data_IF_720792803050
#
_entry.id   IF_720792803050
#
_cell.length_a   1.000
_cell.length_b   1.000
_cell.length_c   1.000
_cell.angle_alpha   90.00
_cell.angle_beta   90.00
_cell.angle_gamma   90.00
#
_symmetry.space_group_name_H-M   'P 1'
#
loop_
_entity.id
_entity.type
_entity.pdbx_description
1 polymer ?
#
# COMPACT_ATOMS: atom_id res chain seq x y z
N UNK A 1 -37.42 16.20 -7.11
CA UNK A 1 -36.38 16.07 -6.73
C UNK A 1 -35.30 17.24 -6.84
N UNK A 2 -34.72 17.69 -5.81
CA UNK A 2 -34.26 19.03 -5.49
C UNK A 2 -32.39 18.13 -5.38
N UNK A 3 -32.02 18.92 -6.80
CA UNK A 3 -30.28 18.39 -6.76
C UNK A 3 -29.94 18.88 -5.29
N UNK A 4 -29.90 17.06 -5.04
CA UNK A 4 -28.94 17.39 -3.29
C UNK A 4 -27.25 17.33 -3.73
N UNK A 5 -26.97 17.26 -5.38
CA UNK A 5 -25.36 17.50 -5.59
C UNK A 5 -25.04 19.06 -5.72
N UNK A 6 -24.28 19.54 -5.03
CA UNK A 6 -24.27 20.69 -5.09
C UNK A 6 -23.04 21.21 -6.97
N UNK A 7 -22.84 22.10 -7.01
CA UNK A 7 -22.38 22.67 -8.05
C UNK A 7 -21.03 22.39 -8.05
N UNK A 8 -20.34 21.81 -9.17
CA UNK A 8 -18.77 22.24 -8.87
C UNK A 8 -18.06 23.33 -8.86
N UNK A 9 -17.29 23.74 -7.95
CA UNK A 9 -16.69 25.23 -7.81
C UNK A 9 -15.08 24.98 -8.00
N UNK A 10 -14.66 23.60 -7.45
CA UNK A 10 -13.18 23.39 -7.91
C UNK A 10 -12.46 21.90 -7.93
N UNK A 11 -11.71 21.83 -9.01
CA UNK A 11 -11.15 20.22 -9.16
C UNK A 11 -9.23 20.52 -8.94
N UNK A 12 -9.09 19.39 -8.58
CA UNK A 12 -7.46 19.35 -8.23
C UNK A 12 -7.16 18.16 -8.75
N UNK A 13 -6.47 17.86 -10.11
CA UNK A 13 -5.75 17.06 -10.64
C UNK A 13 -4.25 16.20 -10.28
N UNK A 14 -4.15 15.11 -10.07
CA UNK A 14 -2.46 14.81 -9.28
C UNK A 14 -2.64 13.86 -10.35
N UNK A 15 -0.91 13.53 -10.72
CA UNK A 15 -0.63 12.72 -11.63
C UNK A 15 0.77 12.63 -10.69
N UNK A 16 1.03 11.03 -10.70
CA UNK A 16 2.48 10.87 -9.92
C UNK A 16 2.92 9.40 -10.56
N UNK A 17 4.08 9.38 -10.86
CA UNK A 17 4.60 8.35 -11.44
C UNK A 17 5.08 7.33 -9.88
N UNK A 18 4.79 6.30 -9.81
CA UNK A 18 4.89 5.49 -8.60
C UNK A 18 5.70 4.33 -9.33
N UNK A 19 6.72 3.92 -8.94
CA UNK A 19 7.86 2.68 -8.63
C UNK A 19 7.64 1.63 -7.20
N UNK A 20 7.29 0.18 -7.44
CA UNK A 20 7.51 -0.83 -6.71
C UNK A 20 9.43 -1.16 -6.00
N UNK A 21 9.68 -0.71 -4.89
CA UNK A 21 10.60 -0.78 -4.62
C UNK A 21 10.76 -2.64 -3.85
N UNK A 22 9.36 -2.77 -3.04
CA UNK A 22 9.60 -4.43 -2.78
C UNK A 22 8.25 -5.61 -4.13
N UNK A 23 8.47 -6.29 -4.25
CA UNK A 23 7.46 -7.11 -4.90
C UNK A 23 5.62 -6.70 -4.22
N UNK A 24 5.03 -6.64 -5.03
CA UNK A 24 3.69 -6.58 -4.85
C UNK A 24 2.57 -7.72 -5.16
N UNK A 25 1.91 -7.85 -4.27
CA UNK A 25 0.41 -8.86 -4.22
C UNK A 25 -0.85 -7.99 -4.66
N UNK A 26 -1.34 -8.09 -5.35
CA UNK A 26 -2.97 -7.74 -5.80
C UNK A 26 -3.77 -9.09 -6.03
N UNK A 27 -4.52 -9.69 -4.64
CA UNK A 27 -5.34 -10.66 -4.89
C UNK A 27 -6.43 -10.48 -5.92
N UNK A 28 -6.45 -11.09 -6.86
CA UNK A 28 -7.76 -11.14 -7.44
C UNK A 28 -9.20 -11.55 -6.97
N UNK A 29 -8.76 -12.94 -5.63
CA UNK A 29 -9.89 -13.72 -5.36
C UNK A 29 -10.37 -14.77 -6.15
N UNK A 30 -9.70 -14.51 -7.10
CA UNK A 30 -9.50 -16.11 -8.09
C UNK A 30 -8.49 -16.85 -8.00
N UNK A 31 -8.74 -18.11 -8.21
CA UNK A 31 -7.13 -18.90 -8.26
C UNK A 31 -7.02 -20.04 -9.36
N UNK A 32 -6.33 -19.74 -10.18
CA UNK A 32 -6.67 -20.27 -11.61
C UNK A 32 -5.17 -21.20 -11.58
N UNK A 33 -3.85 -20.46 -11.68
CA UNK A 33 -2.12 -20.90 -11.78
C UNK A 33 -1.82 -20.67 -10.19
N UNK A 34 -2.36 -20.17 -8.98
CA UNK A 34 -1.84 -20.21 -7.98
C UNK A 34 -2.65 -19.60 -6.80
N UNK A 35 -2.64 -19.84 -5.55
CA UNK A 35 -3.28 -19.74 -4.73
C UNK A 35 -4.35 -18.16 -4.30
N UNK A 36 -3.52 -17.44 -4.62
CA UNK A 36 -3.58 -16.12 -5.20
C UNK A 36 -2.72 -15.34 -6.25
N UNK A 37 -3.70 -14.95 -7.06
CA UNK A 37 -3.20 -14.44 -8.30
C UNK A 37 -3.11 -12.86 -8.24
N UNK A 38 -2.40 -12.48 -9.37
CA UNK A 38 -2.38 -10.90 -9.47
C UNK A 38 -3.25 -10.66 -10.31
N UNK A 39 -4.42 -9.43 -9.79
CA UNK A 39 -5.43 -9.22 -10.79
C UNK A 39 -4.91 -8.33 -11.68
N UNK A 40 -5.40 -8.73 -13.23
CA UNK A 40 -5.45 -8.88 -14.92
C UNK A 40 -6.37 -8.23 -15.25
N UNK A 41 -6.17 -7.51 -16.20
CA UNK A 41 -7.24 -7.00 -17.24
C UNK A 41 -8.00 -8.39 -17.73
N UNK A 42 -8.80 -7.79 -19.12
CA UNK A 42 -9.72 -8.66 -20.07
C UNK A 42 -7.92 -8.52 -21.10
N UNK A 43 -7.08 -8.32 -20.95
CA UNK A 43 -5.93 -8.51 -22.01
C UNK A 43 -5.03 -9.28 -21.24
N UNK A 44 -5.33 -9.68 -20.19
CA UNK A 44 -4.27 -10.47 -18.95
C UNK A 44 -2.84 -9.56 -18.33
N UNK A 45 -3.20 -8.42 -18.32
CA UNK A 45 -2.42 -6.60 -17.59
C UNK A 45 -2.76 -7.04 -16.75
N UNK A 46 -1.46 -7.08 -15.11
CA UNK A 46 -1.88 -6.73 -14.25
C UNK A 46 -1.92 -5.45 -13.75
N UNK A 47 -3.03 -4.67 -13.41
CA UNK A 47 -3.15 -3.30 -12.86
C UNK A 47 -3.82 -3.64 -10.84
N UNK A 48 -3.42 -1.85 -10.34
CA UNK A 48 -4.02 -1.70 -9.24
C UNK A 48 -5.52 -1.60 -9.41
N UNK A 49 -6.66 -2.46 -8.57
CA UNK A 49 -8.07 -1.38 -8.43
C UNK A 49 -8.08 -0.10 -8.07
N UNK A 50 -8.93 0.84 -8.42
CA UNK A 50 -8.42 2.22 -7.98
C UNK A 50 -9.40 1.60 -5.92
N UNK A 51 -10.16 1.03 -6.18
CA UNK A 51 -10.55 0.61 -4.84
C UNK A 51 -9.81 0.19 -3.51
N UNK A 52 -8.65 -0.71 -4.32
CA UNK A 52 -7.40 -1.29 -3.40
C UNK A 52 -6.76 0.36 -3.19
N UNK A 53 -6.53 1.24 -3.77
CA UNK A 53 -6.03 2.05 -3.78
C UNK A 53 -6.88 3.58 -2.97
N UNK A 54 -7.87 3.72 -3.08
CA UNK A 54 -8.90 4.09 -2.85
C UNK A 54 -8.87 3.86 -0.79
N UNK A 55 -8.97 2.69 -0.60
CA UNK A 55 -8.89 1.92 0.76
C UNK A 55 -7.55 1.82 2.10
N UNK A 56 -6.52 1.91 0.75
CA UNK A 56 -4.96 2.01 1.26
C UNK A 56 -5.29 4.00 1.85
N UNK A 57 -5.30 4.36 0.92
CA UNK A 57 -5.30 6.16 1.20
C UNK A 57 -6.56 6.36 2.23
N UNK A 58 -7.55 5.80 2.34
CA UNK A 58 -8.40 6.07 3.63
C UNK A 58 -8.08 5.55 5.02
N UNK A 59 -7.56 4.28 4.83
CA UNK A 59 -7.03 4.04 6.13
C UNK A 59 -5.84 4.90 6.79
N UNK A 60 -4.97 4.75 6.10
CA UNK A 60 -3.65 5.46 5.80
C UNK A 60 -4.68 7.03 6.52
N UNK A 61 -5.48 7.55 6.49
CA UNK A 61 -6.00 9.06 6.81
C UNK A 61 -6.76 8.61 8.16
N UNK A 62 -7.41 7.59 8.38
CA UNK A 62 -8.07 7.26 9.43
C UNK A 62 -6.96 6.88 10.02
N UNK A 63 -5.75 6.36 10.39
CA UNK A 63 -4.59 6.12 11.41
C UNK A 63 -4.09 7.90 11.87
N UNK A 64 -3.98 8.47 11.01
CA UNK A 64 -3.76 9.88 11.49
C UNK A 64 -5.09 10.13 12.36
N UNK A 65 -5.07 10.56 13.61
CA UNK A 65 -6.14 10.75 14.76
C UNK A 65 -6.59 12.38 14.56
N UNK A 66 -5.94 13.22 13.96
CA UNK A 66 -6.22 14.56 13.98
C UNK A 66 -7.50 15.02 12.48
N UNK A 67 -8.08 13.78 11.99
CA UNK A 67 -9.24 13.91 11.20
C UNK A 67 -10.32 13.35 11.59
N UNK A 68 -11.40 14.16 11.48
CA UNK A 68 -12.80 13.84 11.97
C UNK A 68 -13.71 12.80 10.71
N UNK A 69 -13.42 11.44 11.44
CA UNK A 69 -13.90 10.77 10.56
C UNK A 69 -15.47 10.82 9.82
N UNK A 70 -16.44 12.30 9.58
CA UNK A 70 -17.14 12.40 9.10
C UNK A 70 -16.68 13.38 7.98
N UNK A 71 -15.81 13.79 7.85
CA UNK A 71 -15.08 14.45 6.77
C UNK A 71 -14.45 13.28 5.93
N UNK A 72 -13.52 12.39 6.47
CA UNK A 72 -13.23 11.07 6.16
C UNK A 72 -13.77 10.65 4.74
N UNK A 73 -15.15 10.76 6.12
CA UNK A 73 -16.28 9.99 4.67
C UNK A 73 -16.30 10.85 3.49
N UNK A 74 -16.35 11.53 4.02
CA UNK A 74 -17.50 13.15 2.81
C UNK A 74 -15.81 12.79 1.47
N UNK A 75 -15.04 12.57 1.89
CA UNK A 75 -13.47 12.82 0.65
C UNK A 75 -13.98 11.59 -0.31
N UNK A 76 -13.93 10.24 0.68
CA UNK A 76 -13.94 8.88 0.29
C UNK A 76 -15.15 8.13 -0.33
N UNK A 77 -16.31 8.77 0.55
CA UNK A 77 -17.78 8.01 0.52
C UNK A 77 -18.17 7.67 1.93
N UNK A 78 -19.30 7.43 1.97
CA UNK A 78 -19.96 6.76 3.54
C UNK A 78 -21.04 6.02 2.58
N UNK A 79 -21.22 4.83 3.56
CA UNK A 79 -22.33 4.02 3.38
C UNK A 79 -23.59 3.91 4.18
N UNK A 80 -23.62 4.81 5.39
CA UNK A 80 -24.90 4.59 6.24
C UNK A 80 -25.52 5.19 5.91
N UNK A 81 -26.33 5.19 5.37
CA UNK A 81 -28.44 5.03 4.84
C UNK A 81 -28.67 6.90 4.14
N UNK A 82 -27.51 7.59 4.08
CA UNK A 82 -27.57 8.27 3.00
C UNK A 82 -26.43 7.92 2.45
N UNK A 83 -26.24 7.79 0.91
CA UNK A 83 -25.26 7.75 0.24
C UNK A 83 -25.20 9.42 -0.61
N UNK A 84 -23.59 9.31 0.06
CA UNK A 84 -22.76 10.55 -0.43
C UNK A 84 -21.94 10.54 -1.71
N UNK A 85 -22.10 11.09 -2.44
CA UNK A 85 -20.89 11.43 -3.78
C UNK A 85 -19.54 11.57 -2.96
N UNK A 86 -18.79 10.54 -3.31
CA UNK A 86 -17.02 11.06 -2.86
C UNK A 86 -16.88 12.46 -3.58
N UNK A 87 -15.63 12.53 -2.89
CA UNK A 87 -15.13 14.27 -3.29
C UNK A 87 -13.67 14.04 -3.93
N UNK A 88 -13.20 12.70 -3.75
CA UNK A 88 -11.90 12.02 -4.41
C UNK A 88 -12.51 11.43 -5.49
N UNK A 89 -12.07 10.79 -6.31
CA UNK A 89 -11.56 9.73 -7.69
C UNK A 89 -10.43 9.76 -7.46
N UNK A 90 -10.43 8.33 -7.51
CA UNK A 90 -8.99 7.68 -7.89
C UNK A 90 -9.10 6.67 -9.53
N UNK A 91 -8.11 6.56 -9.87
CA UNK A 91 -8.12 5.51 -10.79
C UNK A 91 -7.15 4.07 -10.78
N UNK A 92 -7.44 3.21 -11.72
CA UNK A 92 -7.03 2.14 -11.91
C UNK A 92 -5.45 2.57 -12.32
N UNK A 93 -4.42 1.81 -11.36
CA UNK A 93 -3.21 2.22 -11.51
C UNK A 93 -2.76 0.97 -12.68
N UNK A 94 -2.12 1.22 -13.86
CA UNK A 94 -1.96 0.66 -14.83
C UNK A 94 -0.40 0.40 -14.64
N UNK A 95 0.13 -0.49 -15.34
CA UNK A 95 1.43 -0.82 -15.34
C UNK A 95 2.10 -0.12 -16.25
N UNK A 96 3.16 0.48 -16.40
CA UNK A 96 3.85 1.28 -17.75
C UNK A 96 5.39 0.33 -17.68
N UNK A 97 5.75 0.46 -19.28
CA UNK A 97 6.88 -0.26 -19.34
C UNK A 97 7.20 -1.71 -19.30
N UNK A 98 8.35 -2.42 -18.83
CA UNK A 98 7.98 -3.64 -18.71
C UNK A 98 8.29 -4.19 -17.26
N UNK A 99 6.98 -5.32 -16.91
CA UNK A 99 6.98 -6.07 -15.81
C UNK A 99 7.14 -7.60 -16.05
N UNK A 100 7.25 -7.93 -14.59
CA UNK A 100 7.53 -9.56 -14.62
C UNK A 100 6.73 -9.80 -13.37
N UNK A 101 5.81 -11.23 -13.63
CA UNK A 101 5.11 -11.65 -12.56
C UNK A 101 6.07 -13.29 -12.49
N UNK A 102 5.97 -13.30 -11.27
CA UNK A 102 6.49 -14.65 -10.42
C UNK A 102 5.36 -15.22 -9.68
N UNK A 103 5.87 -16.46 -9.09
CA UNK A 103 5.33 -16.91 -8.42
C UNK A 103 5.99 -17.44 -6.88
N UNK A 104 5.69 -17.19 -5.49
CA UNK A 104 6.11 -17.54 -4.72
C UNK A 104 5.38 -17.96 -4.26
N UNK A 105 6.47 -19.27 -3.09
CA UNK A 105 5.80 -20.39 -2.09
C UNK A 105 5.85 -19.64 -0.66
N UNK A 106 4.58 -19.90 0.01
CA UNK A 106 4.38 -19.67 1.23
C UNK A 106 4.59 -20.69 1.86
N UNK A 107 4.67 -21.03 3.35
CA UNK A 107 4.26 -22.11 4.07
C UNK A 107 4.24 -22.04 5.29
N UNK A 108 3.19 -22.84 6.56
CA UNK A 108 3.07 -22.68 7.14
C UNK A 108 3.78 -22.73 8.17
N UNK A 109 4.42 -22.26 9.55
CA UNK A 109 5.59 -22.92 10.40
C UNK A 109 4.71 -23.46 11.68
N UNK A 110 5.03 -24.84 12.16
CA UNK A 110 4.51 -24.74 14.05
C UNK A 110 5.39 -24.15 14.62
N UNK A 111 4.82 -24.27 15.76
CA UNK A 111 5.48 -23.51 16.68
C UNK A 111 7.02 -24.11 17.09
N UNK A 112 7.73 -25.26 16.74
CA UNK A 112 9.24 -25.51 16.36
C UNK A 112 9.62 -25.13 15.40
N UNK A 113 8.89 -24.45 14.53
CA UNK A 113 9.67 -23.88 12.85
C UNK A 113 9.72 -25.18 12.18
N UNK A 114 9.00 -25.97 12.15
CA UNK A 114 8.90 -26.71 11.23
C UNK A 114 7.61 -26.95 10.21
N UNK A 115 8.01 -26.90 8.75
CA UNK A 115 6.79 -26.92 7.92
C UNK A 115 5.54 -28.13 8.40
N UNK A 116 4.38 -27.13 8.03
CA UNK A 116 3.34 -28.06 8.73
C UNK A 116 3.10 -28.70 7.23
N UNK A 117 2.75 -30.54 7.47
CA UNK A 117 2.40 -31.03 6.62
C UNK A 117 1.46 -30.60 5.98
N UNK A 118 1.19 -30.35 4.67
CA UNK A 118 -0.18 -29.94 3.67
C UNK A 118 -0.31 -28.62 3.29
N UNK A 119 0.99 -27.54 4.41
CA UNK A 119 0.22 -25.95 4.29
C UNK A 119 1.14 -24.91 3.42
N UNK A 120 1.64 -25.97 2.39
CA UNK A 120 2.29 -24.83 1.54
C UNK A 120 1.52 -24.22 0.19
N UNK A 121 0.81 -22.72 0.32
CA UNK A 121 0.58 -22.19 -0.49
C UNK A 121 1.29 -21.30 -1.21
N UNK A 122 0.62 -20.69 -2.74
CA UNK A 122 1.83 -20.31 -3.68
C UNK A 122 0.80 -18.69 -3.62
N UNK A 123 1.49 -17.40 -4.45
CA UNK A 123 1.06 -16.63 -4.61
C UNK A 123 1.89 -16.05 -5.87
N UNK A 124 1.26 -15.63 -6.69
CA UNK A 124 1.32 -14.57 -7.68
C UNK A 124 1.80 -13.33 -7.16
N UNK A 125 2.98 -12.64 -7.92
CA UNK A 125 3.60 -11.49 -7.22
C UNK A 125 4.03 -10.83 -8.51
N UNK A 126 4.02 -9.19 -7.87
CA UNK A 126 5.02 -8.68 -8.98
C UNK A 126 5.78 -8.18 -8.84
N UNK A 127 7.00 -8.29 -9.68
CA UNK A 127 8.34 -8.24 -9.21
C UNK A 127 8.90 -6.66 -8.79
N UNK A 128 10.01 -6.16 -8.12
CA UNK A 128 10.32 -5.01 -8.00
C UNK A 128 10.76 -4.34 -9.49
N UNK A 129 10.68 -3.12 -9.36
CA UNK A 129 10.74 -2.32 -10.23
C UNK A 129 9.83 -1.84 -11.04
N UNK A 130 8.87 -2.67 -11.38
CA UNK A 130 7.74 -2.16 -12.25
C UNK A 130 7.12 -0.82 -11.49
N UNK A 131 6.79 0.28 -12.73
CA UNK A 131 6.01 1.14 -12.48
C UNK A 131 4.74 1.17 -12.72
N UNK A 132 4.43 2.26 -12.01
CA UNK A 132 2.19 2.41 -12.85
C UNK A 132 2.32 3.89 -12.42
N UNK A 133 1.01 4.64 -13.25
CA UNK A 133 0.85 6.09 -12.80
C UNK A 133 -0.34 6.04 -12.00
N UNK A 134 0.00 7.00 -10.95
CA UNK A 134 -1.23 7.09 -10.10
C UNK A 134 -1.92 8.80 -10.56
N UNK A 135 -3.08 8.25 -10.63
CA UNK A 135 -3.60 9.79 -10.78
C UNK A 135 -5.04 9.42 -9.94
N UNK A 136 -4.96 11.22 -9.55
CA UNK A 136 -6.61 11.49 -8.56
C UNK A 136 -7.15 12.48 -8.70
N UNK A 137 -8.26 12.55 -9.04
CA UNK A 137 -9.11 13.69 -8.97
C UNK A 137 -9.70 14.75 -7.78
N UNK A 138 -9.56 15.63 -7.03
CA UNK A 138 -10.10 15.94 -6.06
C UNK A 138 -11.85 16.88 -6.89
N UNK A 139 -12.92 16.55 -6.85
CA UNK A 139 -14.02 17.44 -6.62
C UNK A 139 -14.76 18.44 -5.66
N UNK A 140 -14.63 19.48 -5.57
CA UNK A 140 -14.90 20.20 -4.58
C UNK A 140 -16.07 20.47 -4.69
N UNK A 141 -17.44 20.75 -4.34
CA UNK A 141 -18.95 21.16 -4.60
C UNK A 141 -18.70 22.55 -3.89
N UNK A 142 -20.17 23.44 -4.27
CA UNK A 142 -20.44 24.50 -3.44
C UNK A 142 -20.93 24.25 -1.89
N UNK A 143 -21.93 23.21 -1.94
CA UNK A 143 -22.53 22.47 -0.90
C UNK A 143 -21.04 22.24 0.42
N UNK A 144 -20.22 21.44 -0.70
CA UNK A 144 -19.07 21.44 0.52
C UNK A 144 -17.45 22.17 0.63
N UNK A 145 -18.15 24.06 0.05
CA UNK A 145 -17.35 24.52 0.12
C UNK A 145 -16.32 24.99 1.43
N UNK A 146 -17.10 24.53 2.54
CA UNK A 146 -16.54 24.84 3.62
C UNK A 146 -15.68 23.89 4.12
N UNK A 147 -15.43 23.03 3.59
CA UNK A 147 -14.82 21.63 4.27
C UNK A 147 -13.76 21.25 2.90
N UNK A 148 -13.04 22.37 1.83
CA UNK A 148 -12.01 22.76 0.70
C UNK A 148 -10.92 22.34 1.48
N UNK A 149 -10.78 23.19 2.46
CA UNK A 149 -8.93 23.17 3.61
C UNK A 149 -8.94 21.80 4.12
N UNK A 150 -9.99 21.11 4.44
CA UNK A 150 -9.54 19.52 5.16
C UNK A 150 -10.07 19.04 3.75
N UNK A 151 -9.97 18.75 2.72
CA UNK A 151 -9.98 17.76 1.43
C UNK A 151 -8.61 18.18 1.39
N UNK A 152 -8.04 19.13 0.98
CA UNK A 152 -6.50 20.11 0.15
C UNK A 152 -5.86 19.02 1.33
N UNK A 153 -6.05 19.29 2.41
CA UNK A 153 -4.96 18.81 3.86
C UNK A 153 -4.61 17.62 3.52
N UNK A 154 -6.05 16.58 3.34
CA UNK A 154 -5.87 15.14 3.54
C UNK A 154 -5.18 14.79 2.31
N UNK A 155 -5.54 15.07 1.04
CA UNK A 155 -4.97 15.03 -0.22
C UNK A 155 -3.09 15.43 -0.44
N UNK A 156 -2.89 16.48 0.53
CA UNK A 156 -1.32 16.97 0.63
C UNK A 156 -0.72 15.84 1.44
N UNK A 157 -1.55 15.33 2.47
CA UNK A 157 -1.08 14.31 3.31
C UNK A 157 -1.10 13.16 2.96
N UNK A 158 -1.79 12.83 1.79
CA UNK A 158 -1.69 11.35 1.21
C UNK A 158 -0.31 11.44 0.69
N UNK A 159 -0.34 12.56 -0.55
CA UNK A 159 1.49 12.58 -1.19
C UNK A 159 2.12 12.81 -0.41
N UNK A 160 2.17 13.42 0.83
CA UNK A 160 3.07 13.43 1.68
C UNK A 160 3.70 12.10 2.25
N UNK A 161 2.40 11.11 2.89
CA UNK A 161 2.95 9.33 3.23
C UNK A 161 3.54 8.90 1.94
N UNK A 162 2.81 8.95 0.84
CA UNK A 162 3.55 8.45 -0.18
C UNK A 162 5.00 8.75 -0.66
N UNK A 163 5.32 9.99 -0.45
CA UNK A 163 6.46 10.63 -0.20
C UNK A 163 7.35 9.41 0.97
N UNK A 164 7.21 9.85 2.04
CA UNK A 164 7.72 9.45 3.17
C UNK A 164 7.86 7.91 3.16
N UNK A 165 7.14 6.96 2.24
CA UNK A 165 7.13 5.65 2.42
C UNK A 165 6.34 5.03 3.43
N UNK A 166 5.26 5.62 4.01
CA UNK A 166 4.46 5.58 4.81
C UNK A 166 3.29 4.72 4.48
N UNK A 167 2.81 4.75 3.01
CA UNK A 167 1.60 4.02 2.26
C UNK A 167 2.76 2.73 1.85
N UNK A 168 1.83 1.85 1.63
CA UNK A 168 2.36 0.21 1.58
C UNK A 168 0.75 -0.14 0.41
N UNK A 169 1.07 -0.81 -0.63
CA UNK A 169 -0.28 -1.31 -1.37
C UNK A 169 0.09 -2.64 -1.65
N UNK A 170 -1.64 -3.54 -1.55
CA UNK A 170 -1.37 -4.77 -1.79
C UNK A 170 -1.82 -5.48 -0.44
N UNK A 171 -1.68 -6.71 -0.36
CA UNK A 171 -1.54 -7.70 0.76
C UNK A 171 -0.32 -8.02 1.29
N UNK A 172 -0.25 -8.19 2.36
CA UNK A 172 1.09 -8.75 3.20
C UNK A 172 2.29 -7.51 3.14
N UNK A 173 1.85 -6.55 3.36
CA UNK A 173 2.45 -5.21 3.69
C UNK A 173 3.68 -5.29 4.82
N UNK A 174 3.37 -5.80 6.10
CA UNK A 174 4.06 -5.97 7.33
C UNK A 174 4.45 -7.07 7.03
N UNK A 175 4.99 -7.83 5.71
CA UNK A 175 5.52 -9.17 5.87
C UNK A 175 7.05 -8.59 4.35
N UNK A 176 7.02 -7.23 3.81
CA UNK A 176 7.89 -6.77 2.86
C UNK A 176 7.43 -6.79 1.43
N UNK A 177 5.70 -6.63 1.24
CA UNK A 177 5.46 -6.43 0.14
C UNK A 177 4.79 -5.19 -0.16
N UNK A 178 4.65 -4.65 -1.30
CA UNK A 178 3.93 -3.46 -1.49
C UNK A 178 4.25 -2.20 -1.37
N UNK A 179 5.87 -2.05 -1.07
CA UNK A 179 6.50 -1.10 -0.37
C UNK A 179 6.73 -0.23 -1.73
N UNK A 180 6.50 1.27 -1.93
CA UNK A 180 6.54 1.92 -2.95
C UNK A 180 7.37 3.12 -2.65
N UNK A 181 7.84 3.39 -3.85
CA UNK A 181 8.84 5.21 -4.07
C UNK A 181 7.87 5.98 -4.78
N UNK A 182 8.00 7.09 -4.84
CA UNK A 182 7.22 8.31 -6.04
C UNK A 182 8.88 9.30 -5.83
N UNK A 183 8.99 9.81 -7.01
CA UNK A 183 9.71 10.60 -7.22
C UNK A 183 8.84 12.07 -7.44
N UNK A 184 9.09 12.93 -6.66
CA UNK A 184 8.70 13.96 -6.50
C UNK A 184 8.53 14.83 -7.50
N UNK A 185 10.12 15.41 -8.22
CA UNK A 185 9.82 15.92 -9.39
C UNK A 185 9.05 15.16 -10.54
N UNK A 186 8.19 14.39 -10.46
CA UNK A 186 7.65 14.06 -11.25
C UNK A 186 6.23 13.98 -10.91
N UNK A 187 5.76 14.80 -9.70
CA UNK A 187 4.58 15.15 -9.42
C UNK A 187 3.92 16.02 -9.96
N UNK A 188 2.25 16.20 -11.05
CA UNK A 188 2.33 16.84 -11.94
C UNK A 188 0.90 17.10 -11.37
N UNK A 189 0.54 18.73 -11.13
CA UNK A 189 -0.89 19.05 -10.37
C UNK A 189 -1.15 19.76 -10.80
N UNK A 190 -2.64 20.06 -10.77
CA UNK A 190 -3.38 21.34 -11.78
C UNK A 190 -4.52 21.43 -10.78
N UNK A 191 -4.53 22.82 -10.07
CA UNK A 191 -5.89 23.13 -9.33
C UNK A 191 -6.73 23.91 -10.49
N UNK A 192 -8.01 24.21 -10.81
CA UNK A 192 -9.20 24.91 -11.56
C UNK A 192 -10.13 25.45 -10.68
N UNK A 193 -9.91 26.28 -10.42
CA UNK A 193 -11.24 27.30 -9.68
C UNK A 193 -12.60 28.20 -10.60
N UNK A 194 -13.26 27.54 -10.85
CA UNK A 194 -14.39 27.81 -11.56
C UNK A 194 -15.06 28.85 -10.71
N UNK A 195 -14.87 29.86 -9.43
CA UNK A 195 -15.37 30.95 -8.79
C UNK A 195 -14.39 31.81 -9.14
N UNK A 196 -12.99 32.08 -9.17
CA UNK A 196 -11.57 32.59 -9.45
C UNK A 196 -11.76 33.38 -10.69
N UNK A 197 -11.58 31.94 -11.99
CA UNK A 197 -11.39 32.30 -13.33
C UNK A 197 -12.06 31.43 -14.08
N UNK A 198 -12.64 32.39 -15.09
CA UNK A 198 -13.49 32.18 -15.74
C UNK A 198 -13.35 30.93 -17.53
N UNK A 199 -11.76 31.02 -17.22
CA UNK A 199 -10.89 30.94 -18.42
C UNK A 199 -10.34 29.05 -17.84
N UNK A 200 -10.46 28.61 -16.68
CA UNK A 200 -10.62 27.40 -16.53
C UNK A 200 -11.66 26.26 -16.87
N UNK A 201 -12.59 27.27 -16.83
CA UNK A 201 -14.06 25.88 -17.84
C UNK A 201 -13.38 25.42 -19.02
N UNK A 202 -12.24 26.56 -19.91
CA UNK A 202 -11.90 26.04 -21.06
C UNK A 202 -10.78 24.78 -20.81
N UNK A 203 -9.66 25.26 -19.73
CA UNK A 203 -8.94 24.20 -19.29
C UNK A 203 -9.17 22.78 -18.49
N UNK A 204 -10.59 22.71 -18.18
CA UNK A 204 -10.90 21.56 -17.68
C UNK A 204 -11.67 20.74 -18.70
N UNK A 205 -12.42 21.15 -19.59
CA UNK A 205 -13.13 20.94 -21.27
C UNK A 205 -12.02 20.47 -22.45
N UNK A 206 -11.05 20.84 -21.85
CA UNK A 206 -9.75 20.44 -22.86
C UNK A 206 -8.71 19.63 -21.99
N UNK A 207 -9.01 19.32 -20.75
CA UNK A 207 -8.19 18.88 -20.21
C UNK A 207 -7.88 17.15 -20.79
N UNK A 208 -6.22 16.50 -20.14
CA UNK A 208 -6.13 15.61 -20.68
C UNK A 208 -4.55 15.32 -19.65
N UNK A 209 -4.95 13.89 -19.56
CA UNK A 209 -3.83 12.97 -18.30
C UNK A 209 -2.21 13.72 -19.03
N UNK A 210 -2.25 13.45 -20.10
CA UNK A 210 -0.70 13.55 -20.65
C UNK A 210 -0.17 14.60 -21.20
N UNK A 211 -1.52 15.74 -21.21
CA UNK A 211 -0.26 17.11 -21.72
C UNK A 211 -1.29 18.36 -21.20
N UNK A 212 -1.72 17.96 -19.42
CA UNK A 212 -2.10 19.04 -18.77
C UNK A 212 -1.05 20.17 -18.64
N UNK A 213 -0.66 21.34 -18.02
CA UNK A 213 0.16 22.12 -17.48
C UNK A 213 0.12 22.15 -15.98
N UNK A 214 0.72 21.61 -15.20
CA UNK A 214 0.65 21.87 -13.54
C UNK A 214 0.58 23.54 -13.58
N UNK A 215 -0.20 24.09 -12.51
CA UNK A 215 0.34 24.92 -11.47
C UNK A 215 0.26 24.98 -10.10
N UNK A 216 0.18 23.87 -9.25
CA UNK A 216 0.69 23.71 -8.21
C UNK A 216 2.10 23.05 -8.14
N UNK A 217 3.14 23.66 -7.62
CA UNK A 217 4.72 22.86 -7.27
C UNK A 217 4.75 22.34 -6.45
N UNK A 218 4.14 22.18 -5.47
CA UNK A 218 4.32 21.25 -4.56
C UNK A 218 3.23 20.62 -3.23
N UNK A 219 3.11 19.71 -3.06
CA UNK A 219 1.38 19.33 -2.41
C UNK A 219 1.71 20.19 -1.13
N UNK A 220 3.09 20.85 -0.73
CA UNK A 220 2.68 21.71 0.60
C UNK A 220 1.83 22.97 0.24
N UNK A 221 1.79 23.05 -1.15
CA UNK A 221 0.63 24.55 -1.70
C UNK A 221 -0.72 23.98 -1.26
N UNK A 222 -1.15 23.29 -1.27
CA UNK A 222 -2.29 22.64 -0.88
C UNK A 222 -3.10 22.53 0.79
N UNK A 223 -1.45 23.09 1.22
CA UNK A 223 -2.07 23.17 3.37
C UNK A 223 -0.96 23.70 3.74
N UNK A 224 -1.06 24.56 4.55
CA UNK A 224 0.17 24.63 5.06
C UNK A 224 0.86 23.75 5.96
N UNK A 225 2.45 23.78 5.82
CA UNK A 225 2.95 22.68 6.15
C UNK A 225 2.92 22.66 7.91
N UNK A 226 2.55 23.75 8.56
CA UNK A 226 2.39 23.17 10.28
C UNK A 226 0.88 22.54 10.07
N UNK A 227 -0.01 21.96 9.20
CA UNK A 227 -1.11 21.18 8.90
C UNK A 227 -0.79 19.93 8.95
N UNK A 228 0.46 19.66 8.11
CA UNK A 228 0.67 18.60 8.03
C UNK A 228 1.03 17.43 9.38
N UNK A 229 0.27 15.87 10.02
CA UNK A 229 0.73 15.29 10.31
C UNK A 229 2.21 14.36 10.06
N UNK A 230 3.15 15.14 11.11
CA UNK A 230 4.39 14.97 10.95
C UNK A 230 5.47 13.50 11.59
N UNK A 231 4.27 13.23 12.81
CA UNK A 231 4.91 12.49 13.09
C UNK A 231 4.87 10.54 12.73
N UNK A 232 5.37 10.18 12.39
CA UNK A 232 5.42 9.18 11.35
C UNK A 232 5.20 7.82 11.89
N UNK A 233 3.94 7.35 11.01
CA UNK A 233 3.38 5.54 11.24
C UNK A 233 4.13 5.11 11.78
N UNK A 234 5.47 5.19 11.23
CA UNK A 234 6.45 3.73 11.59
C UNK A 234 8.06 4.67 12.01
N UNK A 235 8.45 3.37 12.88
CA UNK A 235 9.82 3.56 12.85
C UNK A 235 10.46 2.85 11.84
N UNK A 236 11.67 3.50 11.46
CA UNK A 236 12.40 3.07 10.62
C UNK A 236 14.34 2.80 11.17
N UNK A 237 14.08 1.21 11.09
CA UNK A 237 15.21 1.22 11.72
C UNK A 237 16.36 0.64 10.54
N UNK A 238 17.54 1.02 10.22
CA UNK A 238 18.53 0.95 8.90
C UNK A 238 19.97 0.51 9.98
N UNK A 239 20.11 -0.60 9.40
CA UNK A 239 21.41 -0.89 9.78
C UNK A 239 21.96 -1.70 8.96
N UNK A 240 23.47 -1.50 9.03
CA UNK A 240 24.13 -2.77 8.11
C UNK A 240 25.16 -3.46 9.12
N UNK A 241 24.63 -5.07 8.74
CA UNK A 241 24.64 -5.88 8.84
C UNK A 241 25.78 -6.96 8.34
N UNK A 242 26.83 -7.32 8.62
CA UNK A 242 27.22 -8.26 7.92
C UNK A 242 27.32 -9.80 8.26
N UNK A 243 27.02 -10.43 7.33
CA UNK A 243 26.72 -11.74 7.43
C UNK A 243 28.38 -12.42 7.72
N UNK A 244 28.40 -13.53 9.05
CA UNK A 244 29.70 -13.71 9.59
C UNK A 244 29.36 -15.50 8.62
N UNK A 245 28.55 -15.99 7.87
CA UNK A 245 28.73 -17.33 6.95
C UNK A 245 27.86 -17.09 5.80
N UNK A 246 27.23 -18.14 5.34
CA UNK A 246 26.56 -18.45 3.95
C UNK A 246 25.16 -18.31 4.58
N UNK A 247 24.49 -17.82 3.93
CA UNK A 247 23.17 -17.61 4.02
C UNK A 247 22.14 -17.98 3.03
N UNK A 248 21.05 -19.21 3.44
CA UNK A 248 20.33 -19.70 1.98
C UNK A 248 18.92 -19.48 2.86
N UNK A 249 18.37 -18.96 1.92
CA UNK A 249 17.01 -19.06 1.93
C UNK A 249 16.10 -19.16 0.98
N UNK A 250 15.74 -20.84 1.00
CA UNK A 250 15.22 -21.70 0.15
C UNK A 250 13.77 -21.32 -0.99
N UNK A 251 13.62 -21.09 -2.07
CA UNK A 251 12.96 -21.36 -3.29
C UNK A 251 13.11 -22.50 -4.15
N UNK A 252 12.04 -23.18 -4.51
CA UNK A 252 11.90 -24.30 -4.68
C UNK A 252 12.05 -23.88 -6.77
N UNK A 253 12.99 -24.31 -6.94
CA UNK A 253 13.27 -24.54 -8.82
C UNK A 253 12.60 -25.24 -9.44
N UNK A 254 11.18 -24.92 -8.87
CA UNK A 254 10.13 -25.73 -10.40
C UNK A 254 10.41 -24.81 -11.26
N UNK A 255 11.47 -25.69 -12.81
CA UNK A 255 11.82 -25.10 -13.66
C UNK A 255 13.09 -23.67 -13.91
N UNK A 256 14.30 -24.10 -13.50
CA UNK A 256 15.38 -23.03 -14.06
C UNK A 256 15.44 -23.77 -15.38
N UNK A 257 15.01 -23.02 -16.68
CA UNK A 257 15.88 -23.00 -18.08
C UNK A 257 17.60 -23.47 -17.75
N UNK A 258 17.66 -24.40 -18.46
CA UNK A 258 19.05 -24.67 -18.20
C UNK A 258 20.19 -25.35 -17.03
N UNK A 259 19.14 -25.72 -15.93
CA UNK A 259 19.52 -26.42 -14.60
C UNK A 259 18.42 -27.17 -14.10
N UNK A 260 18.13 -28.52 -14.50
CA UNK A 260 17.26 -29.21 -14.22
C UNK A 260 17.64 -30.29 -12.83
N UNK A 261 19.09 -30.32 -12.61
CA UNK A 261 19.41 -30.78 -11.21
C UNK A 261 19.52 -29.50 -9.56
N UNK A 262 19.49 -28.69 -9.68
CA UNK A 262 18.97 -27.68 -8.73
C UNK A 262 17.59 -28.11 -8.02
N UNK A 263 17.94 -28.31 -6.50
CA UNK A 263 17.26 -28.60 -6.11
C UNK A 263 16.13 -27.65 -5.03
N UNK A 264 17.54 -26.39 -4.68
CA UNK A 264 17.21 -25.28 -4.12
C UNK A 264 17.66 -24.11 -4.67
N UNK A 265 17.26 -23.04 -4.86
CA UNK A 265 18.15 -21.58 -5.10
C UNK A 265 17.58 -20.97 -3.92
N UNK A 266 18.28 -19.59 -3.87
CA UNK A 266 17.95 -18.61 -2.76
C UNK A 266 17.41 -17.62 -3.55
N UNK A 267 16.13 -17.16 -2.53
CA UNK A 267 15.56 -16.61 -3.26
C UNK A 267 15.78 -15.03 -3.72
N UNK A 268 14.91 -14.53 -4.92
CA UNK A 268 15.33 -13.27 -5.09
C UNK A 268 14.08 -12.26 -5.80
N UNK A 269 14.40 -11.21 -5.62
CA UNK A 269 13.03 -10.32 -6.28
C UNK A 269 14.21 -9.82 -7.47
N UNK A 270 13.38 -9.85 -8.79
CA UNK A 270 14.12 -9.46 -10.07
C UNK A 270 15.03 -9.41 -10.56
N UNK A 271 15.80 -10.87 -10.09
CA UNK A 271 16.93 -11.78 -10.09
C UNK A 271 18.10 -11.31 -8.76
N UNK A 272 18.12 -10.30 -8.33
CA UNK A 272 18.87 -10.04 -6.79
C UNK A 272 18.21 -11.08 -5.83
N UNK A 273 19.34 -11.14 -4.93
CA UNK A 273 19.12 -12.08 -3.67
C UNK A 273 18.92 -11.31 -2.58
N UNK A 274 17.75 -11.90 -1.96
CA UNK A 274 16.92 -11.41 -1.20
C UNK A 274 16.68 -11.85 0.24
N UNK A 275 16.68 -10.93 1.46
CA UNK A 275 15.69 -11.46 2.71
C UNK A 275 14.90 -11.17 2.77
N UNK A 276 13.83 -12.42 2.56
CA UNK A 276 12.19 -11.22 2.26
C UNK A 276 11.67 -10.99 3.98
N UNK A 277 10.59 -10.65 3.87
CA UNK A 277 10.19 -9.82 5.30
C UNK A 277 9.80 -10.66 6.49
N UNK A 278 9.45 -11.76 5.41
CA UNK A 278 8.82 -13.22 6.41
C UNK A 278 9.95 -13.66 7.35
N UNK A 279 11.05 -13.89 6.65
CA UNK A 279 12.83 -14.28 7.14
C UNK A 279 12.89 -13.48 8.36
N UNK A 280 12.99 -12.16 8.00
CA UNK A 280 12.89 -10.62 9.25
C UNK A 280 12.13 -10.94 10.33
N UNK A 281 10.73 -11.03 10.06
CA UNK A 281 9.81 -11.12 11.18
C UNK A 281 10.05 -12.54 11.68
N UNK A 282 10.09 -13.73 10.77
CA UNK A 282 10.77 -14.54 11.53
C UNK A 282 11.70 -14.64 12.70
N UNK A 283 12.77 -14.05 12.32
CA UNK A 283 14.14 -14.01 13.12
C UNK A 283 13.78 -12.77 14.32
N UNK A 284 13.02 -12.08 14.00
CA UNK A 284 12.59 -10.67 14.92
C UNK A 284 11.97 -11.35 15.94
N UNK A 285 10.70 -12.06 15.80
CA UNK A 285 9.76 -12.59 16.55
C UNK A 285 10.39 -13.68 17.71
N UNK A 286 11.65 -14.45 16.81
CA UNK A 286 12.57 -15.47 18.24
C UNK A 286 12.99 -14.66 19.21
N UNK A 287 13.61 -13.49 18.92
CA UNK A 287 14.79 -13.22 19.66
C UNK A 287 14.08 -12.33 20.42
N UNK A 288 12.73 -11.56 20.29
CA UNK A 288 11.49 -10.94 20.66
C UNK A 288 11.50 -11.87 22.00
N UNK A 289 11.03 -13.34 21.03
CA UNK A 289 10.36 -14.11 22.42
C UNK A 289 11.45 -15.17 23.46
N UNK A 290 12.71 -14.56 23.17
CA UNK A 290 14.16 -15.38 23.52
C UNK A 290 13.72 -13.96 25.04
N UNK A 291 13.73 -12.35 24.93
CA UNK A 291 14.08 -11.30 25.67
C UNK A 291 12.89 -11.73 26.40
N UNK A 292 11.77 -11.73 25.91
CA UNK A 292 10.32 -11.65 26.78
C UNK A 292 10.67 -12.55 28.01
N UNK A 293 11.06 -13.79 27.39
CA UNK A 293 11.43 -15.05 28.44
C UNK A 293 11.94 -15.15 29.62
N UNK A 294 13.46 -14.48 29.35
CA UNK A 294 14.23 -13.50 30.06
C UNK A 294 13.78 -12.75 31.33
N UNK A 295 13.35 -11.89 30.88
CA UNK A 295 12.15 -10.57 31.43
C UNK A 295 11.74 -11.59 32.56
N UNK A 296 10.49 -11.99 32.17
CA UNK A 296 9.36 -12.99 32.56
C UNK A 296 10.73 -13.95 34.32
N UNK A 297 11.41 -14.38 33.81
CA UNK A 297 12.64 -15.08 34.70
C UNK A 297 13.15 -14.32 35.70
N UNK A 298 13.33 -13.31 35.25
CA UNK A 298 13.95 -11.98 36.22
C UNK A 298 12.83 -11.45 36.97
N UNK A 299 11.14 -11.94 37.09
CA UNK A 299 10.31 -11.26 38.36
C UNK A 299 9.62 -9.82 37.64
N UNK A 300 9.69 -9.41 36.47
CA UNK A 300 8.76 -8.76 36.05
C UNK A 300 7.56 -9.78 34.85
N UNK A 301 6.48 -9.44 35.76
CA UNK A 301 4.98 -10.16 35.06
C UNK A 301 4.96 -10.09 33.98
N UNK A 302 4.97 -10.15 32.81
CA UNK A 302 5.39 -9.88 31.81
C UNK A 302 4.48 -11.36 30.85
N UNK A 303 3.57 -11.13 30.32
CA UNK A 303 2.78 -12.17 29.68
C UNK A 303 3.19 -12.25 28.09
N UNK A 304 4.10 -12.84 27.82
CA UNK A 304 5.05 -13.12 26.53
C UNK A 304 4.01 -13.79 25.45
N UNK A 305 3.38 -14.37 25.60
CA UNK A 305 2.09 -15.12 24.58
C UNK A 305 1.41 -14.24 23.87
N UNK A 306 0.84 -13.13 24.90
CA UNK A 306 -0.11 -11.69 24.90
C UNK A 306 0.85 -11.04 24.12
N UNK A 307 1.88 -10.31 24.41
CA UNK A 307 3.07 -8.92 23.64
C UNK A 307 3.10 -10.00 22.51
N UNK A 308 3.26 -11.17 22.30
CA UNK A 308 3.91 -11.46 21.00
C UNK A 308 3.08 -12.05 20.02
N UNK A 309 1.41 -12.45 20.27
CA UNK A 309 0.25 -12.05 19.77
C UNK A 309 0.26 -10.80 19.14
N UNK A 310 0.29 -9.81 19.72
CA UNK A 310 -0.39 -8.00 19.39
C UNK A 310 0.87 -7.55 18.69
N UNK A 311 1.57 -7.93 19.02
CA UNK A 311 3.17 -7.54 18.03
C UNK A 311 2.87 -8.06 16.24
N UNK A 312 2.86 -9.35 16.55
CA UNK A 312 3.41 -10.23 15.86
C UNK A 312 1.81 -10.54 14.62
N UNK A 313 0.87 -10.31 15.95
CA UNK A 313 -0.58 -11.02 15.33
C UNK A 313 -0.82 -12.38 15.66
N UNK A 314 -1.97 -13.23 15.36
CA UNK A 314 -2.52 -14.30 15.69
C UNK A 314 -2.98 -15.16 14.49
N UNK A 315 -2.76 -16.50 14.11
CA UNK A 315 -3.31 -17.50 13.36
C UNK A 315 -4.73 -17.89 14.11
N UNK A 316 -5.67 -17.74 13.98
CA UNK A 316 -6.61 -18.39 14.51
C UNK A 316 -6.80 -19.93 13.81
N UNK A 317 -6.53 -21.16 14.34
CA UNK A 317 -6.49 -22.20 14.43
C UNK A 317 -7.94 -22.93 14.07
N UNK A 318 -8.16 -23.59 13.31
CA UNK A 318 -9.80 -23.60 13.05
C UNK A 318 -10.26 -24.69 14.23
N UNK A 319 -9.13 -25.60 15.06
CA UNK A 319 -9.14 -26.21 16.36
C UNK A 319 -9.50 -25.50 17.39
N UNK A 320 -9.76 -23.90 17.80
CA UNK A 320 -10.60 -23.08 18.24
C UNK A 320 -11.70 -23.13 17.98
N UNK A 321 -12.35 -23.14 16.96
CA UNK A 321 -13.88 -22.65 17.20
C UNK A 321 -14.78 -24.46 17.70
N UNK A 322 -14.05 -25.09 18.73
CA UNK A 322 -14.97 -26.53 19.02
C UNK A 322 -14.82 -26.78 19.85
N UNK A 323 -14.38 -26.33 20.96
CA UNK A 323 -14.08 -25.78 22.44
C UNK A 323 -15.31 -24.95 23.45
#
# INVERSE_FOLDING_TARGET
MKDKIGKVVKRIYVKVPIKLETPLIIGSGDSHNADIEVLKDSKGIPFIPASSIAGVFRDYIEQLSNYDKDIIGLMFGKDYGDYTMSCINIYDGFFVGDYKLSIRDGVKLNKRKASVKGSKYDYEILETGASFILRMELVIRDSYSMYENYFKRMLAQILYGLEKGEIFLGAKANRGFGYISIDTNELSMLELDFKKDNNDWDKWINFDWENFLPNIKSYMELCDDNMLHNETLYNRLVAEINICSSIIIRQYSKFSEGYPEVDYEHIKCNGKPVIPGTSWVGTIRQSSIMILEELHRNSLNVNVDKIIKDIFGYVQDEEDEKA
#
